data_IF_097175799209
#
_entry.id   IF_097175799209
#
_cell.length_a   1.000
_cell.length_b   1.000
_cell.length_c   1.000
_cell.angle_alpha   90.00
_cell.angle_beta   90.00
_cell.angle_gamma   90.00
#
_symmetry.space_group_name_H-M   'P 1'
#
loop_
_entity.id
_entity.type
_entity.pdbx_description
1 polymer ?
#
# COMPACT_ATOMS: atom_id res chain seq x y z
N UNK A 1 8.93 -45.36 21.88
CA UNK A 1 8.33 -44.57 22.53
C UNK A 1 7.61 -43.97 21.01
N UNK A 2 6.83 -44.08 20.16
CA UNK A 2 6.15 -43.50 19.33
C UNK A 2 5.92 -41.87 19.41
N UNK A 3 6.62 -41.27 18.68
CA UNK A 3 6.39 -39.93 18.64
C UNK A 3 4.58 -39.92 18.02
N UNK A 4 3.84 -39.45 18.58
CA UNK A 4 2.36 -38.74 18.00
C UNK A 4 3.16 -38.26 17.16
N UNK A 5 2.72 -38.41 15.55
CA UNK A 5 2.45 -37.29 14.86
C UNK A 5 1.40 -36.25 15.23
N UNK A 6 1.62 -35.21 15.91
CA UNK A 6 0.76 -34.25 16.24
C UNK A 6 0.20 -33.42 14.81
N UNK A 7 -1.17 -34.12 14.60
CA UNK A 7 -1.40 -33.66 14.02
C UNK A 7 -2.35 -32.05 13.35
N UNK A 8 -1.45 -31.27 12.65
CA UNK A 8 -1.43 -29.76 12.73
C UNK A 8 -3.01 -29.28 12.33
N UNK A 9 -3.05 -28.51 13.57
CA UNK A 9 -4.21 -27.87 13.61
C UNK A 9 -4.93 -27.14 12.89
N UNK A 10 -5.57 -27.68 12.15
CA UNK A 10 -6.46 -26.97 10.66
C UNK A 10 -7.60 -26.18 10.92
N UNK A 11 -8.24 -26.31 12.40
CA UNK A 11 -9.18 -25.39 12.64
C UNK A 11 -9.06 -24.02 12.29
N UNK A 12 -9.60 -22.97 11.60
CA UNK A 12 -10.06 -21.68 11.53
C UNK A 12 -10.41 -20.95 12.93
N UNK A 13 -9.54 -20.37 13.37
CA UNK A 13 -10.25 -19.41 14.46
C UNK A 13 -10.33 -18.00 14.25
N UNK A 14 -9.53 -17.50 13.20
CA UNK A 14 -9.23 -16.12 13.06
C UNK A 14 -9.37 -15.81 11.72
N UNK A 15 -9.02 -14.73 10.92
CA UNK A 15 -8.84 -14.14 9.60
C UNK A 15 -7.56 -12.99 9.60
N UNK A 16 -6.53 -13.42 8.41
CA UNK A 16 -6.07 -11.43 8.43
C UNK A 16 -5.66 -11.50 6.84
N UNK A 17 -5.82 -10.47 6.69
CA UNK A 17 -5.76 -9.59 5.44
C UNK A 17 -4.20 -9.39 5.32
N UNK A 18 -3.12 -10.08 4.04
CA UNK A 18 -2.20 -9.97 3.62
C UNK A 18 -2.11 -9.57 2.05
N UNK A 19 -0.87 -8.26 1.63
CA UNK A 19 -0.42 -7.98 2.35
C UNK A 19 -0.84 -7.02 3.39
N UNK A 20 -0.13 -7.08 4.97
CA UNK A 20 -0.17 -6.37 5.82
C UNK A 20 0.02 -4.56 5.70
N UNK A 21 0.80 -4.52 4.55
CA UNK A 21 1.44 -3.12 3.79
C UNK A 21 1.17 -3.32 2.39
N UNK A 22 0.20 -2.98 1.85
CA UNK A 22 0.21 -3.13 0.30
C UNK A 22 0.80 -2.03 0.12
N UNK A 23 1.13 -2.28 -1.37
CA UNK A 23 2.38 -0.73 -2.30
C UNK A 23 1.15 -1.32 -3.49
N UNK A 24 0.86 -0.26 -3.44
CA UNK A 24 -0.19 0.46 -5.78
C UNK A 24 0.65 1.51 -5.88
N UNK A 25 0.70 1.96 -6.75
CA UNK A 25 1.36 2.93 -7.36
C UNK A 25 0.56 3.77 -8.48
N UNK A 26 0.98 5.07 -8.94
CA UNK A 26 -0.11 5.79 -9.44
C UNK A 26 0.64 5.83 -11.01
N UNK A 27 -0.04 5.63 -12.25
CA UNK A 27 0.31 5.57 -13.57
C UNK A 27 -0.75 6.28 -14.24
N UNK A 28 -0.44 6.96 -15.61
CA UNK A 28 -1.42 7.66 -16.11
C UNK A 28 -2.47 7.15 -17.76
N UNK A 29 -1.92 5.60 -17.51
CA UNK A 29 -2.53 5.17 -18.08
C UNK A 29 -4.22 5.12 -17.51
N UNK A 30 -5.47 5.14 -18.83
CA UNK A 30 -6.82 5.25 -18.17
C UNK A 30 -7.20 3.77 -17.11
N UNK A 31 -6.87 2.74 -18.63
CA UNK A 31 -7.29 1.50 -17.84
C UNK A 31 -6.41 0.46 -17.31
N UNK A 32 -5.25 0.56 -18.28
CA UNK A 32 -4.49 -0.46 -18.05
C UNK A 32 -3.13 -0.58 -16.52
N UNK A 33 -3.47 -1.74 -16.30
CA UNK A 33 -2.96 -1.67 -15.31
C UNK A 33 -1.72 -3.18 -14.90
N UNK A 34 -0.78 -3.52 -13.85
CA UNK A 34 -0.21 -4.78 -13.61
C UNK A 34 -0.17 -5.04 -12.06
N UNK A 35 -0.26 -5.82 -12.11
CA UNK A 35 0.02 -6.39 -10.40
C UNK A 35 1.33 -6.68 -9.39
N UNK A 36 1.43 -5.63 -8.51
CA UNK A 36 2.42 -5.58 -7.65
C UNK A 36 3.16 -7.12 -7.28
N UNK A 37 4.25 -7.17 -7.00
CA UNK A 37 5.21 -8.34 -7.27
C UNK A 37 4.36 -9.05 -5.72
N UNK A 38 3.85 -10.19 -5.63
CA UNK A 38 3.76 -10.92 -4.62
C UNK A 38 5.21 -11.49 -4.11
N UNK A 39 5.80 -11.72 -4.18
CA UNK A 39 7.86 -12.09 -4.41
C UNK A 39 8.91 -11.23 -3.74
N UNK A 40 9.82 -11.36 -3.05
CA UNK A 40 10.68 -9.53 -3.05
C UNK A 40 11.41 -9.87 -4.34
N UNK A 41 11.83 -10.63 -4.79
CA UNK A 41 12.62 -10.63 -6.18
C UNK A 41 11.70 -11.37 -7.07
N UNK A 42 11.13 -10.42 -8.02
CA UNK A 42 10.23 -10.96 -9.17
C UNK A 42 10.96 -10.91 -10.06
N UNK A 43 11.09 -11.98 -11.02
CA UNK A 43 11.22 -11.71 -12.77
C UNK A 43 11.54 -10.78 -13.50
N UNK A 44 12.45 -9.98 -14.26
CA UNK A 44 12.24 -8.87 -14.94
C UNK A 44 10.74 -9.07 -16.35
N UNK A 45 9.76 -8.35 -16.44
CA UNK A 45 9.03 -7.95 -17.68
C UNK A 45 9.58 -7.69 -18.99
N UNK A 46 8.99 -8.58 -19.72
CA UNK A 46 9.17 -8.03 -21.12
C UNK A 46 9.36 -6.26 -21.36
N UNK A 47 10.27 -5.62 -22.36
CA UNK A 47 10.20 -4.50 -22.48
C UNK A 47 8.93 -4.01 -23.24
N UNK A 48 8.34 -2.77 -22.96
CA UNK A 48 7.34 -2.62 -23.17
C UNK A 48 6.23 -2.76 -22.15
N UNK A 49 6.19 -3.56 -21.27
CA UNK A 49 5.61 -4.32 -20.71
C UNK A 49 4.40 -3.24 -19.49
N UNK A 50 5.53 -1.96 -18.75
CA UNK A 50 4.85 -0.78 -17.86
C UNK A 50 4.22 -0.14 -18.67
N UNK A 51 4.08 0.12 -20.12
CA UNK A 51 2.87 0.96 -20.65
C UNK A 51 1.85 0.55 -21.33
N UNK A 52 1.07 1.55 -21.72
CA UNK A 52 0.18 1.06 -22.76
C UNK A 52 0.28 1.34 -23.67
N UNK A 53 -0.56 0.89 -25.00
CA UNK A 53 -0.39 1.15 -26.01
C UNK A 53 -0.03 2.89 -26.53
N UNK A 54 -0.49 3.58 -26.01
CA UNK A 54 -0.08 5.32 -26.05
C UNK A 54 0.72 5.54 -25.44
N UNK A 55 1.75 4.55 -24.35
CA UNK A 55 2.75 5.21 -24.13
C UNK A 55 2.78 5.69 -22.91
N UNK A 56 1.70 5.72 -21.74
CA UNK A 56 1.36 6.13 -20.56
C UNK A 56 1.42 4.60 -19.56
N UNK A 57 2.00 5.48 -18.62
CA UNK A 57 2.67 4.44 -17.45
C UNK A 57 1.35 3.91 -17.00
N UNK A 58 1.21 2.43 -16.80
CA UNK A 58 0.24 1.26 -16.29
C UNK A 58 0.59 1.51 -14.78
N UNK A 59 -0.92 1.57 -14.12
CA UNK A 59 -0.70 1.83 -12.63
C UNK A 59 -0.34 0.65 -11.88
N UNK A 60 0.41 0.63 -10.92
CA UNK A 60 0.72 -0.84 -10.10
C UNK A 60 -0.39 -0.97 -9.43
N UNK A 61 -1.04 -2.26 -9.31
CA UNK A 61 -2.27 -2.55 -8.11
C UNK A 61 -1.44 -3.53 -7.62
N UNK A 62 -2.17 -3.21 -6.25
CA UNK A 62 -1.70 -4.06 -5.21
C UNK A 62 -3.06 -5.59 -5.02
N UNK A 63 -3.00 -6.24 -4.84
CA UNK A 63 -3.63 -7.82 -4.76
C UNK A 63 -3.97 -7.85 -3.12
N UNK A 64 -4.54 -8.15 -2.53
CA UNK A 64 -4.86 -8.38 -1.11
C UNK A 64 -5.74 -9.55 -1.07
N UNK A 65 -5.19 -10.83 -0.20
CA UNK A 65 -5.93 -12.13 0.37
C UNK A 65 -5.96 -12.08 1.84
N UNK A 66 -6.93 -12.82 1.84
CA UNK A 66 -7.62 -13.42 3.13
C UNK A 66 -6.83 -15.26 3.90
N UNK A 67 -6.31 -14.97 4.84
CA UNK A 67 -5.81 -16.36 5.42
C UNK A 67 -6.64 -16.65 6.14
N UNK A 68 -7.17 -18.09 6.86
CA UNK A 68 -7.80 -18.54 7.93
C UNK A 68 -6.63 -18.56 8.47
N UNK A 69 -6.21 -18.21 10.01
CA UNK A 69 -5.18 -18.50 11.43
C UNK A 69 -5.85 -19.78 12.15
N UNK A 70 -5.08 -20.22 12.44
CA UNK A 70 -5.39 -21.64 13.54
C UNK A 70 -5.32 -20.38 15.18
N UNK A 71 -5.54 -21.35 16.00
CA UNK A 71 -5.88 -20.65 17.50
C UNK A 71 -3.88 -20.29 17.96
N UNK A 72 -2.89 -20.81 17.01
CA UNK A 72 -2.02 -20.74 17.29
C UNK A 72 -1.01 -19.29 16.29
N UNK A 73 -2.40 -18.97 15.42
CA UNK A 73 -1.84 -17.90 14.27
C UNK A 73 -1.25 -18.33 13.36
N UNK A 74 -1.60 -19.63 12.75
CA UNK A 74 -0.70 -20.01 11.90
C UNK A 74 -1.82 -20.41 10.70
N UNK A 75 -1.10 -19.87 9.16
CA UNK A 75 -2.09 -19.57 8.19
C UNK A 75 -2.64 -20.99 7.94
N UNK A 76 -3.77 -21.94 7.64
CA UNK A 76 -4.36 -23.02 7.06
C UNK A 76 -4.56 -22.94 6.47
N UNK A 77 -5.35 -21.83 5.54
CA UNK A 77 -6.80 -21.86 4.52
C UNK A 77 -6.34 -20.81 3.90
N UNK A 78 -6.38 -20.24 2.21
CA UNK A 78 -6.79 -18.97 1.89
C UNK A 78 -8.27 -19.07 1.74
N UNK A 79 -8.79 -17.94 2.58
CA UNK A 79 -10.16 -17.48 1.96
C UNK A 79 -10.92 -17.11 0.43
N UNK A 80 -11.37 -17.55 0.06
CA UNK A 80 -11.93 -16.65 -1.46
C UNK A 80 -13.51 -16.82 -1.20
N UNK A 81 -13.86 -16.46 -2.51
CA UNK A 81 -15.29 -16.88 -2.89
C UNK A 81 -15.60 -17.83 -2.79
N UNK A 82 -15.03 -18.98 -3.03
CA UNK A 82 -15.32 -20.03 -3.56
C UNK A 82 -15.52 -20.78 -1.96
N UNK A 83 -14.99 -20.53 -0.44
CA UNK A 83 -14.86 -21.50 0.13
C UNK A 83 -15.35 -20.26 1.79
N UNK A 84 -15.81 -18.79 1.16
CA UNK A 84 -16.24 -17.70 2.25
C UNK A 84 -16.86 -17.02 1.53
N UNK A 85 -17.63 -16.00 2.35
CA UNK A 85 -18.62 -14.69 2.39
C UNK A 85 -17.22 -13.33 2.02
N UNK A 86 -17.04 -12.88 1.78
CA UNK A 86 -16.05 -11.71 1.76
C UNK A 86 -16.40 -10.21 1.80
N UNK A 87 -16.48 -9.56 2.08
CA UNK A 87 -17.14 -8.04 1.79
C UNK A 87 -16.03 -6.86 2.19
N UNK A 88 -14.92 -6.66 1.10
CA UNK A 88 -14.09 -5.99 1.01
C UNK A 88 -14.40 -4.84 1.78
N UNK A 89 -13.58 -3.60 2.37
CA UNK A 89 -13.56 -1.98 2.56
C UNK A 89 -12.32 -1.49 2.26
N UNK A 90 -12.23 -0.69 1.53
CA UNK A 90 -10.96 0.34 1.91
C UNK A 90 -11.36 1.74 1.84
N UNK A 91 -10.89 2.45 2.63
CA UNK A 91 -10.83 3.98 3.17
C UNK A 91 -9.66 4.71 2.56
N UNK A 92 -9.46 5.03 0.87
CA UNK A 92 -8.20 5.96 0.52
C UNK A 92 -8.37 7.84 1.07
N UNK A 93 -7.42 8.30 1.49
CA UNK A 93 -7.10 9.56 1.40
C UNK A 93 -6.07 9.85 1.58
N UNK A 94 -6.11 11.40 1.22
CA UNK A 94 -4.63 11.97 0.88
C UNK A 94 -4.76 13.66 1.81
N UNK A 95 -4.06 13.61 2.93
CA UNK A 95 -3.79 14.33 3.61
C UNK A 95 -2.70 15.38 4.09
N UNK A 96 -2.06 15.57 2.78
CA UNK A 96 -0.54 16.31 2.23
C UNK A 96 -0.58 17.53 2.22
N UNK A 97 -1.91 18.12 1.53
CA UNK A 97 -1.91 19.94 2.27
C UNK A 97 -2.49 20.44 3.21
N UNK A 98 -2.77 19.56 3.86
CA UNK A 98 -3.64 20.00 5.33
C UNK A 98 -2.47 19.60 6.28
N UNK A 99 -1.49 18.75 6.01
CA UNK A 99 -0.32 18.51 7.03
C UNK A 99 0.69 19.66 7.17
N UNK A 100 1.69 19.24 7.52
CA UNK A 100 3.00 19.82 7.98
C UNK A 100 4.16 20.03 7.32
N UNK A 101 4.46 21.16 6.85
CA UNK A 101 5.57 21.21 5.76
C UNK A 101 6.67 20.10 6.50
N UNK A 102 7.21 19.54 5.26
CA UNK A 102 8.86 18.60 5.19
C UNK A 102 9.41 19.45 5.44
N UNK A 103 10.45 19.75 6.82
CA UNK A 103 11.91 20.48 6.75
C UNK A 103 13.10 19.76 7.24
N UNK A 104 12.55 18.76 7.88
CA UNK A 104 13.83 17.44 8.43
C UNK A 104 12.71 15.97 8.83
N UNK A 105 12.90 15.23 9.13
CA UNK A 105 13.11 14.41 10.40
C UNK A 105 12.88 14.67 11.47
N UNK A 106 11.78 14.65 11.85
CA UNK A 106 11.92 14.48 13.48
C UNK A 106 11.79 13.55 14.79
N UNK A 107 12.71 12.36 13.84
CA UNK A 107 12.87 11.72 14.88
C UNK A 107 14.36 11.50 14.60
N UNK A 108 15.41 12.55 14.07
CA UNK A 108 16.78 12.93 14.38
C UNK A 108 17.07 13.44 15.40
N UNK A 109 18.72 13.55 15.85
CA UNK A 109 19.20 14.68 16.82
C UNK A 109 18.75 15.93 16.64
N UNK A 110 19.73 15.84 15.47
CA UNK A 110 19.48 17.55 14.69
C UNK A 110 17.76 18.07 14.94
N UNK A 111 16.69 17.53 15.18
CA UNK A 111 15.58 17.76 15.08
C UNK A 111 15.33 18.90 16.22
N UNK A 112 15.73 18.41 16.98
CA UNK A 112 16.08 18.60 18.60
C UNK A 112 16.43 20.72 18.66
N UNK A 113 16.86 20.95 18.16
CA UNK A 113 17.42 22.06 17.58
C UNK A 113 16.49 22.82 16.51
N UNK A 114 16.01 22.04 15.87
CA UNK A 114 15.50 22.89 14.58
C UNK A 114 14.46 23.56 14.98
N UNK A 115 13.88 24.59 13.82
CA UNK A 115 13.04 25.43 13.97
C UNK A 115 11.72 24.67 14.13
N UNK A 116 10.34 24.63 14.24
CA UNK A 116 8.86 23.87 14.13
C UNK A 116 8.72 24.09 12.74
N UNK A 117 8.21 23.06 12.10
CA UNK A 117 7.73 22.79 10.82
C UNK A 117 5.98 23.66 10.40
N UNK A 118 6.41 24.60 9.94
CA UNK A 118 4.84 25.17 9.84
C UNK A 118 3.64 24.46 9.32
N UNK A 119 2.51 24.80 9.02
CA UNK A 119 1.57 24.07 8.38
C UNK A 119 1.70 24.58 6.76
N UNK A 120 1.03 23.47 5.98
CA UNK A 120 0.96 24.07 4.26
C UNK A 120 -0.42 24.22 4.27
N UNK A 121 -0.47 25.23 3.42
CA UNK A 121 -1.67 26.23 2.65
C UNK A 121 -2.05 26.64 4.63
N UNK A 122 -0.77 27.44 4.90
CA UNK A 122 -1.42 28.28 6.03
C UNK A 122 -2.39 29.17 6.49
N UNK A 123 -2.41 29.84 5.56
CA UNK A 123 -3.65 30.88 5.23
C UNK A 123 -4.97 30.21 4.82
N UNK A 124 -4.89 29.31 4.56
CA UNK A 124 -5.96 28.48 4.72
C UNK A 124 -7.01 28.17 5.99
N UNK A 125 -7.59 28.77 6.02
CA UNK A 125 -8.71 28.50 7.76
C UNK A 125 -9.37 27.19 7.99
N UNK A 126 -10.37 27.40 6.67
CA UNK A 126 -10.93 25.98 6.72
C UNK A 126 -9.89 24.46 6.15
N UNK A 127 -9.43 23.98 7.15
CA UNK A 127 -8.31 22.97 7.18
C UNK A 127 -8.82 21.67 6.61
N UNK A 128 -10.37 21.73 6.67
CA UNK A 128 -11.12 20.33 6.05
C UNK A 128 -10.85 20.47 4.33
N UNK A 129 -11.20 21.21 3.71
CA UNK A 129 -11.43 21.62 2.59
C UNK A 129 -9.21 21.21 1.90
N UNK A 130 -8.82 20.93 2.83
CA UNK A 130 -7.31 20.31 2.59
C UNK A 130 -7.32 19.12 2.19
N UNK A 131 -7.98 18.49 2.70
CA UNK A 131 -7.99 17.01 3.08
C UNK A 131 -8.76 16.17 1.35
N UNK A 132 -8.19 15.53 1.09
CA UNK A 132 -8.72 14.71 -0.01
C UNK A 132 -9.59 13.19 0.51
N UNK A 133 -10.66 13.19 0.96
CA UNK A 133 -11.51 12.52 1.38
C UNK A 133 -12.90 11.86 0.82
N UNK A 134 -12.68 10.64 -0.35
CA UNK A 134 -13.99 10.18 -0.76
C UNK A 134 -14.54 9.67 0.08
N UNK A 135 -14.16 9.03 1.26
CA UNK A 135 -14.92 7.98 1.96
C UNK A 135 -14.76 6.82 1.41
N UNK A 136 -15.15 5.49 2.56
CA UNK A 136 -14.90 4.23 1.99
C UNK A 136 -15.49 4.05 0.56
N UNK A 137 -14.88 2.80 0.46
CA UNK A 137 -15.72 1.76 -0.54
C UNK A 137 -15.77 0.21 -0.53
N UNK A 138 -16.92 -0.40 -0.56
CA UNK A 138 -16.90 -1.78 -0.54
C UNK A 138 -17.02 -2.61 -1.99
N UNK A 139 -16.57 -3.45 -2.14
CA UNK A 139 -16.95 -4.15 -2.79
C UNK A 139 -16.99 -6.29 -2.49
N UNK A 140 -17.40 -6.68 -3.42
CA UNK A 140 -17.89 -7.66 -3.11
C UNK A 140 -17.60 -8.52 -4.42
N UNK A 141 -17.97 -9.88 -4.18
CA UNK A 141 -17.80 -11.47 -5.93
C UNK A 141 -16.58 -11.76 -5.98
N UNK A 142 -16.37 -11.88 -7.25
CA UNK A 142 -15.55 -12.43 -8.29
C UNK A 142 -15.37 -11.54 -9.66
N UNK A 143 -14.29 -11.24 -10.13
CA UNK A 143 -14.41 -10.13 -11.58
C UNK A 143 -15.23 -8.79 -11.15
N UNK A 144 -15.30 -8.57 -9.76
CA UNK A 144 -16.23 -7.12 -9.94
C UNK A 144 -15.57 -5.65 -9.99
N UNK A 145 -16.01 -4.73 -10.23
CA UNK A 145 -15.19 -3.65 -10.62
C UNK A 145 -15.48 -2.80 -11.78
N UNK A 146 -14.82 -1.28 -11.73
CA UNK A 146 -15.27 -0.93 -13.39
C UNK A 146 -16.98 0.34 -12.83
N UNK A 147 -17.44 0.28 -11.47
CA UNK A 147 -18.75 1.31 -11.77
C UNK A 147 -17.97 2.53 -10.66
N UNK A 148 -19.06 3.01 -10.56
CA UNK A 148 -18.58 4.79 -9.87
C UNK A 148 -18.61 4.10 -8.45
N UNK A 149 -19.22 3.09 -7.87
CA UNK A 149 -19.55 2.61 -6.32
C UNK A 149 -18.26 2.07 -5.79
N UNK A 150 -17.29 1.97 -6.73
CA UNK A 150 -16.37 0.88 -6.67
C UNK A 150 -14.77 2.11 -6.76
N UNK A 151 -15.28 3.39 -7.08
CA UNK A 151 -14.44 4.47 -7.61
C UNK A 151 -13.82 5.32 -6.35
N UNK A 152 -13.27 6.03 -5.89
CA UNK A 152 -12.48 6.69 -5.17
C UNK A 152 -12.50 8.29 -6.14
N UNK A 153 -13.65 9.06 -6.17
CA UNK A 153 -13.87 10.22 -7.27
C UNK A 153 -14.50 11.60 -6.41
N UNK A 154 -14.97 10.69 -5.47
CA UNK A 154 -16.57 12.07 -4.64
C UNK A 154 -14.93 13.27 -4.17
N UNK A 155 -13.65 12.71 -3.38
CA UNK A 155 -12.95 13.86 -2.72
C UNK A 155 -12.63 14.96 -3.51
N UNK A 156 -12.36 16.50 -2.60
CA UNK A 156 -12.24 17.34 -2.96
C UNK A 156 -11.12 17.96 -2.28
N UNK A 157 -10.48 18.55 -3.01
CA UNK A 157 -9.40 19.63 -3.22
C UNK A 157 -9.92 21.07 -3.07
N UNK A 158 -10.23 21.89 -1.88
CA UNK A 158 -10.75 23.38 -2.30
C UNK A 158 -11.89 23.30 -2.79
N UNK A 159 -12.40 22.65 -3.41
CA UNK A 159 -13.43 22.04 -4.13
C UNK A 159 -13.52 21.90 -5.31
N UNK A 160 -12.09 21.24 -5.60
CA UNK A 160 -12.07 20.27 -7.01
C UNK A 160 -12.11 19.11 -6.81
N UNK A 161 -12.80 18.21 -7.60
CA UNK A 161 -12.77 16.49 -7.49
C UNK A 161 -11.33 16.30 -7.77
N UNK A 162 -11.01 15.21 -6.89
CA UNK A 162 -9.63 14.50 -7.12
C UNK A 162 -9.94 12.68 -6.88
N UNK A 163 -9.19 12.21 -8.44
CA UNK A 163 -9.58 10.88 -8.08
C UNK A 163 -8.73 10.22 -7.65
N UNK A 164 -8.97 9.49 -6.36
CA UNK A 164 -7.73 8.90 -6.04
C UNK A 164 -7.09 7.10 -6.00
N UNK A 165 -8.39 6.88 -6.97
CA UNK A 165 -8.38 5.55 -7.35
C UNK A 165 -9.73 4.20 -7.68
N UNK A 166 -9.65 3.08 -7.29
CA UNK A 166 -10.58 2.43 -7.64
C UNK A 166 -10.16 0.69 -7.36
N UNK A 167 -11.56 0.46 -6.57
CA UNK A 167 -11.84 -1.05 -5.96
C UNK A 167 -11.77 -2.03 -7.61
N UNK A 168 -11.33 -3.67 -7.52
CA UNK A 168 -11.38 -4.04 -7.92
C UNK A 168 -11.66 -6.00 -7.37
N UNK A 169 -11.95 -6.36 -7.75
CA UNK A 169 -11.72 -8.28 -7.11
C UNK A 169 -11.51 -8.92 -8.68
N UNK A 170 -10.42 -10.21 -8.16
CA UNK A 170 -10.21 -11.14 -9.18
C UNK A 170 -11.12 -12.26 -9.25
N UNK A 171 -10.87 -13.30 -9.87
CA UNK A 171 -11.80 -14.02 -10.06
C UNK A 171 -12.29 -15.15 -9.23
N UNK A 172 -11.13 -14.92 -7.52
CA UNK A 172 -11.38 -15.58 -6.70
C UNK A 172 -11.35 -14.63 -5.28
N UNK A 173 -12.65 -13.66 -5.87
CA UNK A 173 -12.69 -12.42 -4.93
C UNK A 173 -11.55 -11.93 -4.04
N UNK A 174 -10.27 -11.96 -4.59
CA UNK A 174 -9.38 -11.56 -3.72
C UNK A 174 -9.24 -9.99 -4.16
N UNK A 175 -9.23 -8.75 -3.26
CA UNK A 175 -9.36 -7.27 -2.95
C UNK A 175 -8.62 -6.81 -4.41
N UNK A 176 -8.64 -5.85 -5.75
CA UNK A 176 -6.87 -5.47 -6.07
C UNK A 176 -7.44 -3.73 -6.02
N UNK A 177 -6.61 -2.72 -5.72
CA UNK A 177 -6.61 -1.47 -4.96
C UNK A 177 -5.74 -1.26 -6.36
N UNK A 178 -6.36 -0.11 -7.03
CA UNK A 178 -5.84 0.92 -7.57
C UNK A 178 -5.76 2.05 -6.73
N UNK A 179 -4.59 2.67 -7.57
CA UNK A 179 -4.28 4.45 -7.28
C UNK A 179 -4.26 4.98 -8.19
N UNK A 180 -4.35 6.37 -7.50
CA UNK A 180 -4.56 7.56 -8.65
C UNK A 180 -4.19 7.45 -10.32
N UNK A 181 -4.21 8.36 -10.72
CA UNK A 181 -3.38 8.85 -12.33
C UNK A 181 -2.52 8.88 -12.28
N UNK A 182 -1.76 9.80 -11.17
CA UNK A 182 -0.63 10.62 -11.47
C UNK A 182 -0.74 12.09 -11.84
N UNK A 183 -1.82 12.83 -11.24
CA UNK A 183 -2.12 13.97 -11.84
C UNK A 183 -2.05 14.78 -10.39
N UNK A 184 -1.41 15.83 -10.54
CA UNK A 184 -0.78 16.88 -9.82
C UNK A 184 -1.04 18.42 -10.35
N UNK A 185 -1.65 19.06 -9.15
CA UNK A 185 -2.12 20.15 -9.57
C UNK A 185 -2.60 21.34 -8.68
N UNK A 186 -2.17 22.48 -8.89
CA UNK A 186 -2.80 23.67 -8.26
C UNK A 186 -4.09 24.12 -8.21
N UNK A 187 -5.04 24.68 -7.16
CA UNK A 187 -6.41 25.02 -6.91
C UNK A 187 -6.48 26.13 -8.12
N UNK A 188 -5.23 27.17 -8.12
CA UNK A 188 -5.79 28.45 -8.90
C UNK A 188 -4.37 28.09 -9.84
N UNK A 189 -3.88 27.59 -10.49
CA UNK A 189 -2.79 27.41 -11.46
C UNK A 189 -0.93 28.20 -10.77
N UNK A 190 -1.22 28.18 -10.06
CA UNK A 190 0.07 28.35 -9.25
C UNK A 190 1.31 27.37 -9.49
N UNK A 191 2.37 27.44 -10.09
CA UNK A 191 3.60 26.88 -10.28
C UNK A 191 4.04 26.54 -8.97
N UNK A 192 4.41 24.82 -8.76
CA UNK A 192 5.61 24.32 -7.65
C UNK A 192 6.56 24.83 -8.00
N UNK A 193 6.99 25.45 -6.52
CA UNK A 193 8.37 25.62 -7.22
C UNK A 193 9.28 25.23 -5.52
N UNK A 194 8.95 24.67 -5.01
CA UNK A 194 9.54 24.20 -3.52
C UNK A 194 10.01 22.46 -4.26
N UNK A 195 10.79 21.36 -3.45
CA UNK A 195 10.72 20.05 -3.44
C UNK A 195 9.69 19.46 -2.95
N UNK A 196 8.98 20.19 -2.28
CA UNK A 196 8.08 19.66 -1.03
C UNK A 196 7.23 19.98 -0.60
N UNK A 197 6.97 21.38 -0.17
CA UNK A 197 5.97 22.46 0.31
C UNK A 197 5.58 23.14 -0.45
N UNK A 198 4.52 23.02 -1.51
CA UNK A 198 4.20 24.03 -2.24
C UNK A 198 1.97 24.15 -2.33
N UNK A 199 2.11 25.60 -1.71
CA UNK A 199 1.34 26.34 -1.13
C UNK A 199 -0.13 25.82 -2.20
N UNK A 200 -1.19 25.48 -2.47
CA UNK A 200 -2.34 25.51 -3.26
C UNK A 200 -2.39 24.10 -3.86
N UNK A 201 -1.13 23.49 -3.68
CA UNK A 201 -1.38 22.01 -4.44
C UNK A 201 -1.71 20.61 -3.58
N UNK A 202 -2.06 19.89 -4.63
CA UNK A 202 -2.23 18.64 -4.64
C UNK A 202 -1.76 17.36 -5.43
N UNK A 203 -1.98 16.46 -4.93
CA UNK A 203 -2.01 15.13 -5.93
C UNK A 203 -2.56 14.34 -5.83
N UNK A 204 -2.67 13.13 -6.48
CA UNK A 204 -3.69 11.59 -6.74
C UNK A 204 -2.86 10.73 -5.66
N UNK A 205 -1.87 10.82 -5.08
CA UNK A 205 -1.83 9.70 -3.93
C UNK A 205 -2.37 9.85 -2.91
N UNK A 206 -2.07 8.55 -1.98
CA UNK A 206 -3.45 8.11 -0.99
C UNK A 206 -2.57 7.03 -0.24
N UNK A 207 -3.15 6.89 0.79
CA UNK A 207 -3.10 5.92 1.70
C UNK A 207 -4.34 5.47 2.33
N UNK A 208 -4.82 4.39 3.18
CA UNK A 208 -5.48 4.23 4.07
C UNK A 208 -5.76 2.43 4.71
N UNK A 209 -6.72 2.60 5.28
CA UNK A 209 -6.85 1.00 5.87
C UNK A 209 -7.89 0.12 4.83
N UNK A 210 -7.48 -0.78 4.83
CA UNK A 210 -7.88 -2.51 4.21
C UNK A 210 -8.42 -3.29 5.36
N UNK A 211 -10.03 -3.48 4.67
CA UNK A 211 -10.79 -4.38 5.96
C UNK A 211 -11.64 -5.18 5.61
N UNK A 212 -11.75 -6.45 6.29
CA UNK A 212 -12.99 -7.24 5.18
C UNK A 212 -13.98 -7.68 6.88
N UNK A 213 -15.12 -7.90 6.15
CA UNK A 213 -15.93 -8.89 6.71
C UNK A 213 -16.26 -9.79 6.16
N UNK A 214 -15.50 -11.39 6.66
CA UNK A 214 -15.66 -12.82 6.55
C UNK A 214 -16.82 -13.52 7.04
N UNK A 215 -17.69 -14.19 6.20
CA UNK A 215 -18.27 -15.23 6.94
C UNK A 215 -17.61 -16.81 6.26
N UNK A 216 -17.34 -17.54 7.60
CA UNK A 216 -16.62 -18.76 6.86
C UNK A 216 -17.60 -19.88 7.65
N UNK A 217 -17.88 -21.06 6.92
CA UNK A 217 -18.67 -22.02 7.18
C UNK A 217 -20.02 -21.19 8.34
N UNK A 218 -20.66 -20.34 8.04
CA UNK A 218 -21.67 -19.51 8.46
C UNK A 218 -21.70 -18.76 9.70
N UNK A 219 -20.16 -18.81 9.79
CA UNK A 219 -19.54 -18.06 11.74
C UNK A 219 -18.79 -17.07 10.90
N UNK A 220 -19.31 -15.62 11.83
CA UNK A 220 -18.55 -14.52 11.05
C UNK A 220 -16.67 -14.50 11.92
N UNK A 221 -15.43 -14.24 11.23
CA UNK A 221 -14.48 -14.29 11.78
C UNK A 221 -14.00 -12.90 12.17
N UNK A 222 -13.56 -12.79 13.32
CA UNK A 222 -12.41 -11.60 13.43
C UNK A 222 -11.52 -11.62 12.57
N UNK A 223 -11.16 -10.47 11.68
CA UNK A 223 -10.44 -10.82 10.20
C UNK A 223 -9.19 -9.27 10.71
N UNK A 224 -8.05 -9.73 11.09
CA UNK A 224 -7.00 -8.55 10.89
C UNK A 224 -7.27 -7.42 10.31
N UNK A 225 -6.62 -6.20 10.04
CA UNK A 225 -6.66 -5.44 8.83
C UNK A 225 -5.15 -5.31 8.29
N UNK A 226 -5.61 -4.35 7.39
CA UNK A 226 -4.28 -3.93 6.57
C UNK A 226 -4.18 -2.33 6.19
N UNK A 227 -3.12 -2.08 5.74
CA UNK A 227 -3.07 -1.13 5.21
C UNK A 227 -3.07 -0.64 3.55
N UNK A 228 -3.35 0.14 2.44
CA UNK A 228 -2.74 0.22 1.60
C UNK A 228 -1.88 1.74 0.98
N UNK A 229 -0.75 1.49 0.57
CA UNK A 229 -0.04 3.04 0.30
C UNK A 229 0.12 2.70 -0.91
N UNK A 230 -0.82 4.39 -1.75
CA UNK A 230 -0.62 4.74 -2.96
C UNK A 230 1.18 5.70 -3.25
N UNK A 231 1.83 4.58 -3.76
CA UNK A 231 3.14 5.53 -4.19
C UNK A 231 3.26 6.36 -5.27
N UNK A 232 4.17 7.05 -5.77
CA UNK A 232 4.82 7.37 -7.17
C UNK A 232 5.17 5.73 -7.79
N UNK A 233 5.33 6.18 -9.18
CA UNK A 233 5.83 5.17 -9.78
C UNK A 233 7.31 4.58 -9.47
N UNK A 234 7.72 3.58 -9.84
CA UNK A 234 9.03 2.43 -9.63
C UNK A 234 9.76 2.53 -11.14
N UNK A 235 10.46 3.48 -10.99
CA UNK A 235 11.15 3.32 -12.66
C UNK A 235 12.19 2.56 -13.05
N UNK A 236 12.32 1.51 -11.68
CA UNK A 236 13.02 0.58 -11.75
C UNK A 236 13.04 -0.93 -11.06
N UNK A 237 11.59 -1.23 -11.69
CA UNK A 237 11.38 -2.37 -10.42
C UNK A 237 12.40 -3.28 -10.15
N UNK A 238 13.47 -3.63 -11.00
CA UNK A 238 14.70 -4.74 -10.55
C UNK A 238 15.61 -3.73 -9.96
N UNK A 239 15.55 -2.66 -9.55
CA UNK A 239 16.59 -2.30 -8.45
C UNK A 239 16.31 -1.89 -7.36
N UNK A 240 16.58 -2.75 -6.19
CA UNK A 240 16.22 -2.51 -4.92
C UNK A 240 17.48 -1.65 -4.38
N UNK A 241 17.25 -0.61 -3.36
CA UNK A 241 18.06 0.31 -3.02
C UNK A 241 18.81 -0.65 -1.03
N UNK A 242 19.81 -0.46 -0.79
CA UNK A 242 20.54 -1.16 0.08
C UNK A 242 19.79 -1.46 1.14
N UNK A 243 19.22 -0.49 1.62
CA UNK A 243 17.70 -1.00 2.36
C UNK A 243 16.28 -0.24 1.99
N UNK A 244 15.58 -1.43 2.25
CA UNK A 244 13.85 -1.65 1.85
C UNK A 244 13.41 -1.20 3.24
N UNK A 245 11.83 -0.92 2.78
CA UNK A 245 11.28 -0.40 4.03
C UNK A 245 10.86 -1.54 4.69
N UNK A 246 10.64 -3.24 3.56
CA UNK A 246 11.01 -4.23 4.71
C UNK A 246 12.33 -4.06 5.87
N UNK A 247 13.20 -4.27 5.28
CA UNK A 247 14.73 -4.14 6.20
C UNK A 247 14.43 -3.38 7.77
N UNK A 248 13.40 -1.98 6.98
CA UNK A 248 13.09 -1.18 8.13
C UNK A 248 12.38 -1.79 9.13
N UNK A 249 11.32 -2.49 8.81
CA UNK A 249 9.72 -2.55 9.43
C UNK A 249 10.54 -4.00 10.37
N UNK A 250 10.99 -5.03 9.72
CA UNK A 250 12.31 -5.83 10.59
C UNK A 250 12.74 -5.66 12.08
N UNK A 251 13.44 -4.79 11.11
CA UNK A 251 14.43 -3.29 12.73
C UNK A 251 13.41 -3.15 13.65
N UNK A 252 12.76 -2.64 13.36
CA UNK A 252 11.16 -2.19 14.00
C UNK A 252 10.86 -2.80 14.88
N UNK A 253 10.60 -4.25 14.18
CA UNK A 253 9.52 -5.48 15.12
C UNK A 253 10.48 -5.78 16.04
N UNK A 254 11.65 -6.00 15.67
CA UNK A 254 12.81 -6.50 16.60
C UNK A 254 12.63 -5.61 17.79
N UNK A 255 13.25 -4.19 17.85
CA UNK A 255 13.13 -3.18 18.55
C UNK A 255 12.66 -3.25 19.71
N UNK A 256 11.41 -3.24 18.83
CA UNK A 256 9.95 -3.72 19.83
C UNK A 256 9.79 -4.89 20.94
N UNK A 257 10.66 -6.07 20.11
CA UNK A 257 9.87 -6.89 20.90
C UNK A 257 8.90 -8.09 20.45
N UNK A 258 8.67 -7.58 18.88
CA UNK A 258 7.55 -8.19 18.27
C UNK A 258 7.74 -9.45 17.79
N UNK A 259 9.00 -9.00 17.05
CA UNK A 259 9.97 -10.27 16.14
C UNK A 259 11.29 -10.62 17.25
N UNK A 260 11.50 -12.16 17.27
CA UNK A 260 12.89 -12.45 17.81
C UNK A 260 13.66 -11.70 17.07
N UNK A 261 15.30 -11.49 17.69
CA UNK A 261 15.92 -11.13 16.99
C UNK A 261 17.13 -12.48 17.16
N UNK A 262 17.81 -12.58 15.53
CA UNK A 262 18.19 -14.04 15.22
C UNK A 262 19.44 -13.85 15.87
N UNK A 263 19.55 -15.34 16.60
CA UNK A 263 21.22 -15.26 17.31
C UNK A 263 22.22 -14.72 16.38
N UNK A 264 22.25 -15.18 15.29
CA UNK A 264 23.24 -15.03 14.07
C UNK A 264 22.82 -14.53 12.91
N UNK A 265 23.38 -14.11 12.06
CA UNK A 265 23.21 -13.10 10.99
C UNK A 265 23.39 -14.91 9.75
N UNK A 266 22.54 -14.58 9.20
CA UNK A 266 22.39 -15.44 7.56
C UNK A 266 23.41 -15.01 6.55
N UNK A 267 24.37 -15.50 6.10
CA UNK A 267 25.19 -14.94 4.74
C UNK A 267 24.38 -14.63 3.64
N UNK A 268 23.63 -16.00 3.52
CA UNK A 268 22.26 -15.48 2.54
C UNK A 268 21.17 -14.77 2.41
N UNK A 269 20.60 -14.60 3.78
CA UNK A 269 19.47 -13.71 4.22
C UNK A 269 19.66 -12.47 4.29
N UNK A 270 20.35 -12.52 5.18
CA UNK A 270 20.63 -11.18 6.07
C UNK A 270 22.04 -9.68 5.34
N UNK A 271 23.05 -10.78 4.63
CA UNK A 271 23.81 -10.05 4.08
C UNK A 271 24.50 -9.81 2.58
N UNK A 272 24.07 -11.43 1.81
CA UNK A 272 24.74 -11.17 0.81
C UNK A 272 23.82 -10.39 -0.10
N UNK A 273 22.41 -9.69 0.42
CA UNK A 273 21.57 -9.07 -0.09
C UNK A 273 21.83 -7.54 -0.21
N UNK A 274 22.50 -7.20 0.79
CA UNK A 274 23.43 -6.22 1.03
C UNK A 274 24.32 -5.77 -0.08
N UNK A 275 25.26 -6.59 -0.77
CA UNK A 275 26.32 -6.49 -1.57
C UNK A 275 25.71 -6.55 -2.75
N UNK A 276 24.75 -7.76 -3.12
CA UNK A 276 23.94 -7.66 -4.28
C UNK A 276 23.70 -6.40 -5.19
N UNK A 277 22.79 -5.75 -3.90
CA UNK A 277 21.83 -4.35 -3.61
C UNK A 277 22.87 -3.27 -4.35
N UNK A 278 23.70 -3.51 -3.32
CA UNK A 278 24.92 -2.24 -3.39
C UNK A 278 25.30 -2.45 -4.85
N UNK A 279 26.02 -3.82 -5.37
CA UNK A 279 26.31 -3.69 -7.09
C UNK A 279 25.29 -3.28 -7.85
N UNK A 280 24.19 -3.68 -7.94
CA UNK A 280 23.11 -3.28 -8.66
C UNK A 280 23.14 -2.18 -9.07
N UNK A 281 22.75 -1.12 -8.38
CA UNK A 281 22.38 0.14 -7.94
C UNK A 281 23.40 0.71 -9.08
N UNK A 282 24.61 -0.15 -9.67
CA UNK A 282 25.66 0.76 -10.37
C UNK A 282 24.26 1.06 -11.95
N UNK A 283 23.39 0.46 -12.06
CA UNK A 283 22.42 0.66 -13.45
C UNK A 283 21.87 2.12 -13.14
N UNK A 284 21.63 2.77 -12.16
CA UNK A 284 20.91 3.55 -12.10
C UNK A 284 21.53 5.35 -10.94
N UNK A 285 22.79 4.76 -10.31
CA UNK A 285 23.79 5.83 -9.60
C UNK A 285 25.59 4.97 -9.68
#
# INVERSE_FOLDING_TARGET
MSEREQTADTTIARAAIYPAIGIARVGNSESDYFLAPEVADPPPEAPGFYRDPTGALKRQGVRFRIYGLNAAGTPVAELTAENAEIRWTVHLANKKSAWYQFQIALDIPEAASAPPSWLRNMTISDRASLLIDPGARHIVGSNAGGGPEHTFDTGKFLGKTVYLGELRTDEQGRLIVLGGRGKSASYNGARAVTFANNEGWHDDTADGPVTAEVVYAGQGLQTDPAWVVIAPPNYAPQQKSVRTMWDLMRDVAISAGMLPKPPRPSFDRDIRPIFERLTQLQWVN
#
